data_IF_264808665856
#
_entry.id   IF_264808665856
#
_cell.length_a   1.000
_cell.length_b   1.000
_cell.length_c   1.000
_cell.angle_alpha   90.00
_cell.angle_beta   90.00
_cell.angle_gamma   90.00
#
_symmetry.space_group_name_H-M   'P 1'
#
loop_
_entity.id
_entity.type
_entity.pdbx_description
1 polymer ?
#
# COMPACT_ATOMS: atom_id res chain seq x y z
N UNK A 1 7.75 35.43 -65.55
CA UNK A 1 7.77 36.01 -63.98
C UNK A 1 6.79 35.20 -63.31
N UNK A 2 5.10 35.24 -63.75
CA UNK A 2 3.76 34.31 -63.06
C UNK A 2 4.27 33.18 -63.17
N UNK A 3 4.94 32.02 -63.86
CA UNK A 3 4.91 31.31 -63.68
C UNK A 3 5.61 30.28 -62.76
N UNK A 4 7.18 31.12 -61.91
CA UNK A 4 8.11 30.60 -60.90
C UNK A 4 7.20 31.00 -59.89
N UNK A 5 6.70 32.06 -59.34
CA UNK A 5 5.94 32.06 -58.14
C UNK A 5 5.07 31.16 -57.75
N UNK A 6 4.35 30.64 -59.15
CA UNK A 6 3.61 29.15 -58.76
C UNK A 6 4.05 28.19 -58.45
N UNK A 7 5.40 27.58 -58.44
CA UNK A 7 5.77 26.65 -58.06
C UNK A 7 6.62 26.92 -56.98
N UNK A 8 6.92 27.72 -56.20
CA UNK A 8 7.65 27.66 -55.42
C UNK A 8 6.20 27.81 -53.83
N UNK A 9 5.20 28.04 -54.45
CA UNK A 9 4.33 28.12 -53.19
C UNK A 9 3.84 27.12 -53.55
N UNK A 10 3.80 25.99 -53.89
CA UNK A 10 3.58 24.26 -54.16
C UNK A 10 4.46 23.65 -53.27
N UNK A 11 5.52 23.86 -53.22
CA UNK A 11 6.70 23.00 -52.82
C UNK A 11 6.73 23.17 -51.42
N UNK A 12 6.59 24.84 -50.48
CA UNK A 12 5.90 25.10 -49.45
C UNK A 12 5.11 24.44 -48.56
N UNK A 13 4.06 23.70 -49.39
CA UNK A 13 2.64 23.51 -48.88
C UNK A 13 2.79 22.10 -48.33
N UNK A 14 3.78 21.26 -49.08
CA UNK A 14 4.40 20.13 -49.09
C UNK A 14 5.38 19.65 -48.17
N UNK A 15 6.23 20.41 -47.90
CA UNK A 15 7.05 20.65 -46.59
C UNK A 15 6.58 20.46 -44.85
N UNK A 16 5.47 21.55 -45.47
CA UNK A 16 4.51 21.71 -43.62
C UNK A 16 3.75 20.98 -44.13
N UNK A 17 3.17 19.89 -44.41
CA UNK A 17 2.39 18.89 -44.40
C UNK A 17 3.23 17.36 -43.93
N UNK A 18 4.62 17.58 -44.02
CA UNK A 18 5.83 16.60 -43.85
C UNK A 18 5.87 16.76 -42.02
N UNK A 19 5.75 17.41 -41.61
CA UNK A 19 5.77 17.97 -40.41
C UNK A 19 4.85 17.59 -39.45
N UNK A 20 3.44 17.48 -39.77
CA UNK A 20 2.44 17.03 -38.78
C UNK A 20 2.26 15.96 -38.92
N UNK A 21 2.88 14.95 -39.53
CA UNK A 21 3.40 13.25 -39.02
C UNK A 21 4.34 12.54 -38.68
N UNK A 22 4.51 13.41 -37.35
CA UNK A 22 5.39 13.12 -36.29
C UNK A 22 5.67 13.29 -35.21
N UNK A 23 4.28 13.10 -34.47
CA UNK A 23 3.87 13.24 -33.05
C UNK A 23 2.81 12.59 -32.92
N UNK A 24 2.65 10.76 -33.19
CA UNK A 24 2.20 10.03 -32.97
C UNK A 24 2.23 10.02 -31.37
N UNK A 25 1.49 10.42 -30.34
CA UNK A 25 1.95 9.73 -29.35
C UNK A 25 2.34 8.83 -29.11
N UNK A 26 3.66 8.45 -28.57
CA UNK A 26 3.69 7.18 -29.16
C UNK A 26 2.54 6.61 -27.69
N UNK A 27 1.67 6.11 -28.11
CA UNK A 27 0.60 4.91 -27.22
C UNK A 27 2.20 4.04 -27.33
N UNK A 28 2.72 3.99 -25.87
CA UNK A 28 3.21 3.07 -25.06
C UNK A 28 3.40 1.93 -25.78
N UNK A 29 3.27 1.05 -26.73
CA UNK A 29 3.78 0.08 -27.55
C UNK A 29 4.39 -0.79 -26.45
N UNK A 30 4.09 -1.16 -26.06
CA UNK A 30 5.12 -2.45 -24.90
C UNK A 30 5.81 -3.27 -25.88
N UNK A 31 6.95 -2.82 -26.64
CA UNK A 31 8.08 -3.81 -27.15
C UNK A 31 8.86 -4.07 -25.99
N UNK A 32 8.53 -5.09 -25.17
CA UNK A 32 9.31 -5.99 -25.08
C UNK A 32 8.34 -7.42 -24.73
N UNK A 33 8.44 -8.45 -25.70
CA UNK A 33 8.46 -9.77 -25.42
C UNK A 33 7.96 -10.67 -23.74
N UNK A 34 6.54 -10.88 -23.65
CA UNK A 34 6.44 -11.43 -22.48
C UNK A 34 6.37 -11.48 -21.23
N UNK A 35 6.92 -10.55 -20.66
CA UNK A 35 6.26 -10.34 -19.35
C UNK A 35 4.88 -9.66 -18.70
N UNK A 36 4.61 -10.65 -17.14
CA UNK A 36 3.19 -9.93 -16.43
C UNK A 36 3.46 -8.60 -16.65
N UNK A 37 2.22 -7.64 -17.55
CA UNK A 37 2.43 -6.31 -17.04
C UNK A 37 1.58 -6.06 -15.44
N UNK A 38 2.33 -5.58 -14.38
CA UNK A 38 1.65 -5.16 -13.22
C UNK A 38 1.04 -3.66 -12.74
N UNK A 39 0.19 -3.66 -12.64
CA UNK A 39 -0.31 -2.28 -12.87
C UNK A 39 -0.52 -2.71 -10.90
N UNK A 40 -0.44 -1.26 -10.47
CA UNK A 40 -0.78 -0.68 -8.88
C UNK A 40 -1.77 -0.51 -8.80
N UNK A 41 -2.63 -0.78 -7.96
CA UNK A 41 -3.76 0.13 -7.26
C UNK A 41 -3.90 0.15 -5.34
N UNK A 42 -3.81 1.50 -5.21
CA UNK A 42 -3.92 1.77 -3.96
C UNK A 42 -5.19 2.74 -3.34
N UNK A 43 -5.67 2.35 -2.52
CA UNK A 43 -6.76 2.67 -2.16
C UNK A 43 -8.30 2.58 -3.08
N UNK A 44 -8.12 1.86 -4.59
CA UNK A 44 -9.21 1.59 -4.80
C UNK A 44 -8.56 2.63 -6.19
N UNK A 45 -7.13 3.49 -5.70
CA UNK A 45 -7.03 4.45 -7.13
C UNK A 45 -5.58 3.87 -8.27
N UNK A 46 -6.00 4.32 -8.97
CA UNK A 46 -4.46 3.39 -10.03
C UNK A 46 -3.18 4.40 -9.85
N UNK A 47 -2.19 3.69 -9.63
CA UNK A 47 -0.74 4.01 -9.20
C UNK A 47 0.37 3.85 -10.02
N UNK A 48 1.35 4.60 -10.03
CA UNK A 48 2.23 4.26 -11.18
C UNK A 48 3.52 3.52 -10.53
N UNK A 49 3.44 4.24 -8.84
CA UNK A 49 4.27 3.06 -7.52
C UNK A 49 3.43 2.19 -6.56
N UNK A 50 4.31 1.50 -5.96
CA UNK A 50 3.63 0.96 -4.76
C UNK A 50 3.74 1.70 -3.56
N UNK A 51 3.52 1.36 -2.74
CA UNK A 51 3.66 2.15 -1.40
C UNK A 51 4.95 1.92 -0.73
N UNK A 52 5.30 2.57 0.18
CA UNK A 52 6.88 2.89 0.47
C UNK A 52 6.76 2.31 1.88
N UNK A 53 5.38 1.99 2.50
CA UNK A 53 5.27 1.49 4.15
C UNK A 53 4.73 0.31 3.90
N UNK A 54 4.95 -0.45 5.01
CA UNK A 54 4.06 -1.98 5.53
C UNK A 54 2.72 -1.53 6.19
N UNK A 55 2.17 0.04 5.86
CA UNK A 55 0.80 0.01 6.26
C UNK A 55 -0.70 -0.63 5.69
N UNK A 56 -0.24 -1.62 4.65
CA UNK A 56 -1.09 -1.61 3.40
C UNK A 56 -1.32 -3.44 3.78
N UNK A 57 -2.46 -3.89 3.73
CA UNK A 57 -2.33 -5.42 2.76
C UNK A 57 -2.22 -5.14 1.20
N UNK A 58 -1.97 -6.19 0.96
CA UNK A 58 -1.96 -6.21 -0.58
C UNK A 58 -2.46 -8.30 -1.37
N UNK A 59 -3.05 -7.60 -2.23
CA UNK A 59 -3.33 -8.73 -2.95
C UNK A 59 -2.70 -8.62 -4.43
N UNK A 60 -2.52 -9.88 -5.17
CA UNK A 60 -2.38 -9.60 -6.43
C UNK A 60 -3.18 -10.47 -7.74
N UNK A 61 -3.77 -10.11 -8.05
CA UNK A 61 -4.97 -10.71 -9.17
C UNK A 61 -4.19 -10.82 -11.05
N UNK A 62 -4.01 -11.69 -11.07
CA UNK A 62 -3.45 -11.95 -13.02
C UNK A 62 -4.36 -12.77 -13.67
N UNK A 63 -4.49 -12.15 -15.07
CA UNK A 63 -5.65 -12.46 -15.94
C UNK A 63 -4.84 -12.65 -17.66
N UNK A 64 -5.37 -13.70 -17.88
CA UNK A 64 -5.36 -13.52 -19.54
C UNK A 64 -6.51 -13.61 -19.97
N UNK A 65 -6.85 -12.75 -21.28
CA UNK A 65 -7.63 -12.48 -21.81
C UNK A 65 -8.72 -12.32 -21.07
N UNK A 66 -8.83 -11.93 -20.09
CA UNK A 66 -10.10 -11.62 -18.81
C UNK A 66 -9.94 -12.85 -18.28
N UNK A 67 -9.34 -14.18 -18.46
CA UNK A 67 -9.79 -14.85 -17.47
C UNK A 67 -8.70 -15.34 -16.25
N UNK A 68 -8.77 -15.38 -15.02
CA UNK A 68 -7.75 -15.14 -13.97
C UNK A 68 -7.22 -16.49 -14.01
N UNK A 69 -5.96 -16.41 -13.66
CA UNK A 69 -4.62 -16.72 -13.84
C UNK A 69 -4.54 -17.01 -12.36
N UNK A 70 -4.28 -18.73 -11.90
CA UNK A 70 -3.40 -18.74 -10.53
C UNK A 70 -2.18 -19.41 -10.49
N UNK A 71 -1.78 -18.17 -10.59
CA UNK A 71 0.10 -18.40 -10.82
C UNK A 71 0.54 -18.47 -9.41
N UNK A 72 0.11 -18.31 -8.52
CA UNK A 72 0.48 -17.92 -6.89
C UNK A 72 0.92 -16.66 -6.82
N UNK A 73 0.54 -15.48 -7.15
CA UNK A 73 1.23 -14.00 -7.36
C UNK A 73 0.25 -13.83 -6.18
N UNK A 74 1.72 -13.29 -5.38
CA UNK A 74 1.69 -12.54 -4.04
C UNK A 74 2.46 -11.27 -4.02
N UNK A 75 1.97 -10.36 -2.88
CA UNK A 75 2.88 -9.13 -2.48
C UNK A 75 2.98 -9.31 -1.18
N UNK A 76 4.60 -8.91 -1.05
CA UNK A 76 4.97 -9.05 0.05
C UNK A 76 5.99 -8.27 0.74
N UNK A 77 5.21 -7.54 1.86
CA UNK A 77 6.60 -6.62 2.04
C UNK A 77 8.29 -6.98 2.75
N UNK A 78 8.77 -6.81 2.27
CA UNK A 78 10.68 -7.42 2.53
C UNK A 78 11.01 -6.34 4.35
N UNK A 79 10.06 -5.82 4.57
CA UNK A 79 11.70 -4.62 5.87
C UNK A 79 11.76 -3.48 5.11
N UNK A 80 11.64 -3.19 3.62
CA UNK A 80 11.82 -2.08 2.98
C UNK A 80 11.07 -1.66 1.99
N UNK A 81 10.48 -2.66 0.98
CA UNK A 81 9.77 -2.34 -0.20
C UNK A 81 8.82 -3.26 -0.13
N UNK A 82 7.98 -3.74 -1.36
CA UNK A 82 6.69 -4.37 -1.16
C UNK A 82 7.64 -4.82 -2.83
N UNK A 83 7.07 -6.31 -2.70
CA UNK A 83 8.25 -6.98 -3.99
C UNK A 83 6.41 -7.85 -4.41
N UNK A 84 6.24 -7.99 -5.40
CA UNK A 84 5.69 -9.26 -6.13
C UNK A 84 6.32 -10.01 -6.79
N UNK A 85 5.98 -11.46 -5.94
CA UNK A 85 6.58 -12.90 -6.36
C UNK A 85 5.26 -13.65 -7.29
N UNK A 86 5.69 -14.50 -8.01
CA UNK A 86 4.81 -15.77 -8.96
C UNK A 86 5.52 -16.80 -8.84
N UNK A 87 4.78 -18.27 -8.85
CA UNK A 87 5.31 -19.28 -8.66
C UNK A 87 5.51 -19.88 -10.25
N UNK A 88 4.95 -19.73 -11.10
CA UNK A 88 4.71 -20.45 -12.01
C UNK A 88 4.21 -19.21 -13.55
N UNK A 89 4.76 -18.45 -14.55
CA UNK A 89 4.32 -18.10 -15.71
C UNK A 89 4.80 -18.38 -16.49
N UNK A 90 4.12 -19.32 -17.58
CA UNK A 90 4.18 -19.79 -18.43
C UNK A 90 3.82 -19.55 -19.59
N UNK A 91 3.23 -18.49 -19.57
CA UNK A 91 1.93 -17.51 -20.24
C UNK A 91 2.28 -16.52 -21.15
N UNK A 92 2.77 -15.80 -22.15
CA UNK A 92 2.56 -14.35 -22.33
C UNK A 92 1.52 -13.60 -22.06
N UNK A 93 1.43 -12.55 -22.36
CA UNK A 93 0.38 -11.48 -22.01
C UNK A 93 -0.85 -11.58 -21.06
N UNK A 94 0.16 -12.09 -19.94
CA UNK A 94 -0.78 -11.73 -18.57
C UNK A 94 -0.22 -10.27 -18.20
N UNK A 95 -1.37 -10.16 -17.18
CA UNK A 95 -1.66 -8.64 -16.73
C UNK A 95 -1.96 -9.07 -15.36
N UNK A 96 -1.33 -8.44 -14.72
CA UNK A 96 -1.67 -8.78 -13.42
C UNK A 96 -2.07 -7.19 -12.49
N UNK A 97 -2.89 -7.25 -11.45
CA UNK A 97 -2.80 -6.04 -10.98
C UNK A 97 -2.50 -6.43 -9.40
N UNK A 98 -1.75 -5.37 -8.99
CA UNK A 98 -1.16 -5.83 -7.12
C UNK A 98 -1.98 -4.47 -6.51
N UNK A 99 -2.88 -4.97 -5.80
CA UNK A 99 -4.14 -4.24 -4.86
C UNK A 99 -3.33 -4.08 -3.60
N UNK A 100 -3.91 -2.31 -3.06
CA UNK A 100 -3.11 -2.31 -1.88
C UNK A 100 -3.81 -1.74 -0.89
N UNK A 101 -4.41 -2.11 -0.01
CA UNK A 101 -5.48 -1.58 1.15
C UNK A 101 -5.43 -1.13 2.26
N UNK A 102 -4.84 -0.09 2.69
CA UNK A 102 -4.34 0.44 4.02
C UNK A 102 -5.03 -0.63 5.06
N UNK A 103 -4.10 -0.65 5.72
CA UNK A 103 -4.81 -1.14 7.08
C UNK A 103 -5.37 -1.08 7.98
N UNK A 104 -6.34 -1.58 8.76
CA UNK A 104 -7.01 -0.75 9.76
C UNK A 104 -6.07 -1.61 10.50
N UNK A 105 -5.52 -0.74 11.69
CA UNK A 105 -5.15 -1.01 12.98
C UNK A 105 -6.15 -1.82 13.45
N UNK A 106 -5.56 -2.86 14.77
CA UNK A 106 -6.98 -3.55 15.88
C UNK A 106 -6.41 -2.43 16.54
N UNK A 107 -7.29 -2.60 17.74
CA UNK A 107 -7.55 -1.73 18.93
C UNK A 107 -6.53 -2.01 19.75
N UNK A 108 -5.81 -2.77 20.36
CA UNK A 108 -4.54 -3.00 21.03
C UNK A 108 -3.42 -2.90 20.23
N UNK A 109 -3.57 -2.84 18.97
CA UNK A 109 -2.30 -1.68 17.95
C UNK A 109 -2.52 -0.72 18.02
N UNK A 110 -3.61 0.04 18.09
CA UNK A 110 -3.92 1.65 18.55
C UNK A 110 -3.26 2.13 19.91
N UNK A 111 -3.89 1.00 21.17
CA UNK A 111 -3.39 1.39 22.26
C UNK A 111 -1.89 1.34 22.30
N UNK A 112 -1.24 0.35 21.87
CA UNK A 112 0.26 0.41 22.06
C UNK A 112 1.01 1.12 21.18
N UNK A 113 0.42 1.76 20.03
CA UNK A 113 1.20 3.05 19.36
C UNK A 113 0.94 4.26 20.02
N UNK A 114 -0.32 4.11 20.72
CA UNK A 114 -0.40 5.46 21.71
C UNK A 114 0.06 5.61 23.22
N UNK A 115 1.01 4.31 23.74
CA UNK A 115 1.58 3.78 25.47
C UNK A 115 2.70 3.68 25.42
N UNK A 116 3.59 4.11 26.06
CA UNK A 116 4.86 2.83 27.06
C UNK A 116 4.06 1.94 27.83
N UNK A 117 5.06 0.59 26.83
CA UNK A 117 4.65 -0.33 28.08
C UNK A 117 6.05 -0.15 29.11
N UNK A 118 4.85 -0.30 30.64
CA UNK A 118 6.53 -0.37 31.58
C UNK A 118 6.87 -1.49 32.26
N UNK A 119 7.68 -1.76 32.73
CA UNK A 119 7.99 -2.85 34.17
C UNK A 119 6.84 -2.19 35.04
N UNK A 120 6.01 -3.31 35.98
CA UNK A 120 5.45 -2.77 37.17
C UNK A 120 6.38 -2.25 38.21
N UNK A 121 6.15 -1.41 39.12
CA UNK A 121 7.03 -0.34 40.07
C UNK A 121 6.63 -1.02 41.51
N UNK A 122 5.41 -1.71 41.54
CA UNK A 122 4.68 -2.67 43.04
C UNK A 122 3.80 -3.84 42.20
N UNK A 123 4.40 -4.77 42.81
CA UNK A 123 3.17 -5.94 42.37
C UNK A 123 2.70 -6.19 42.31
N UNK A 124 1.56 -6.02 41.08
CA UNK A 124 -0.15 -6.18 40.92
C UNK A 124 -0.51 -7.10 41.99
N UNK A 125 -1.73 -6.85 42.46
CA UNK A 125 -2.35 -7.63 43.48
C UNK A 125 -2.09 -7.97 45.04
N UNK A 126 -0.98 -7.34 45.26
CA UNK A 126 -0.02 -7.35 46.49
C UNK A 126 0.52 -5.66 47.21
N UNK A 127 0.81 -4.74 46.55
CA UNK A 127 0.54 -3.44 46.53
C UNK A 127 -0.19 -2.62 46.14
N UNK A 128 -0.55 -0.99 46.91
CA UNK A 128 -1.24 -0.50 46.18
C UNK A 128 -0.87 0.03 45.29
N UNK A 129 -1.47 0.95 43.90
CA UNK A 129 -0.67 1.40 42.83
C UNK A 129 -0.12 2.26 43.69
N UNK A 130 1.42 3.52 42.72
CA UNK A 130 1.56 4.11 43.17
C UNK A 130 0.77 5.49 42.32
N UNK A 131 1.04 6.15 42.30
CA UNK A 131 0.55 7.58 41.54
C UNK A 131 1.49 7.73 39.44
N UNK A 132 2.22 6.98 39.42
CA UNK A 132 3.05 6.75 38.26
C UNK A 132 3.12 5.65 37.67
N UNK A 133 2.18 4.84 37.71
CA UNK A 133 1.67 3.43 36.78
C UNK A 133 1.67 3.58 35.63
N UNK A 134 1.58 2.86 34.46
CA UNK A 134 1.56 2.80 33.36
C UNK A 134 0.20 1.80 32.61
N UNK A 135 0.59 1.75 31.12
CA UNK A 135 0.49 0.65 30.36
C UNK A 135 1.44 -0.49 30.93
N UNK A 136 1.00 -1.82 31.17
CA UNK A 136 2.07 -2.47 31.43
C UNK A 136 1.17 -4.12 31.21
N UNK A 137 2.11 -4.65 30.45
CA UNK A 137 1.95 -5.73 29.77
C UNK A 137 1.96 -7.05 30.75
N UNK A 138 0.76 -7.98 30.77
CA UNK A 138 0.75 -9.21 31.72
C UNK A 138 1.74 -10.25 30.77
N UNK A 139 1.96 -11.30 31.58
CA UNK A 139 2.71 -12.54 30.72
C UNK A 139 1.24 -13.25 29.74
N UNK A 140 2.39 -13.87 29.10
CA UNK A 140 1.40 -14.37 27.76
C UNK A 140 0.90 -15.75 28.28
N UNK A 141 -0.44 -15.59 27.76
CA UNK A 141 -1.09 -17.01 27.71
C UNK A 141 -1.68 -17.56 26.69
N UNK A 142 -2.70 -18.37 26.51
CA UNK A 142 -3.35 -19.08 25.46
C UNK A 142 -4.25 -18.01 24.81
N UNK A 143 -4.63 -17.17 25.38
CA UNK A 143 -5.29 -15.96 23.97
C UNK A 143 -3.99 -14.54 23.85
N UNK A 144 -2.62 -15.00 24.11
CA UNK A 144 -2.08 -13.49 23.86
C UNK A 144 -1.47 -13.34 25.47
N UNK A 145 -0.53 -11.92 24.53
CA UNK A 145 -0.23 -11.09 25.53
C UNK A 145 -1.69 -9.93 26.09
N UNK A 146 -2.12 -10.17 27.56
CA UNK A 146 -3.18 -8.94 28.00
C UNK A 146 -2.08 -7.93 28.63
N UNK A 147 -2.83 -6.58 28.17
CA UNK A 147 -2.34 -5.49 28.85
C UNK A 147 -3.43 -4.61 29.78
N UNK A 148 -2.98 -4.01 30.65
CA UNK A 148 -3.59 -3.16 32.03
C UNK A 148 -2.94 -2.28 32.51
N UNK A 149 -4.20 -1.06 32.34
CA UNK A 149 -3.56 0.25 32.72
C UNK A 149 -4.17 0.61 34.38
N UNK A 150 -2.83 0.83 35.23
CA UNK A 150 -2.24 1.02 36.32
C UNK A 150 -2.28 2.31 36.85
N UNK A 151 -2.17 2.58 38.06
CA UNK A 151 -1.74 3.96 38.54
C UNK A 151 -2.78 5.14 37.91
N UNK A 152 -2.37 6.83 38.12
CA UNK A 152 -2.83 8.01 37.76
C UNK A 152 -2.83 8.04 36.23
N UNK A 153 -2.89 7.15 35.20
CA UNK A 153 -3.29 7.09 33.95
C UNK A 153 -4.01 8.17 32.81
N UNK A 154 -3.08 9.33 32.17
CA UNK A 154 -3.73 10.39 31.64
C UNK A 154 -4.34 9.84 29.72
N UNK A 155 -3.29 8.70 29.50
CA UNK A 155 -3.79 8.04 28.14
C UNK A 155 -4.53 6.52 27.79
N UNK A 156 -5.33 7.00 29.21
CA UNK A 156 -6.49 5.64 29.05
C UNK A 156 -7.57 6.13 27.83
N UNK A 157 -7.46 6.94 27.02
CA UNK A 157 -8.90 7.05 26.06
C UNK A 157 -8.19 7.11 24.62
N UNK A 158 -9.09 6.16 24.31
CA UNK A 158 -8.14 5.67 22.51
C UNK A 158 -9.97 5.95 21.52
N UNK A 159 -9.15 6.53 20.43
CA UNK A 159 -10.32 6.79 19.48
C UNK A 159 -9.88 5.29 18.74
N UNK A 160 -11.27 4.80 18.16
CA UNK A 160 -10.99 3.62 17.31
C UNK A 160 -12.30 3.51 16.69
N UNK A 161 -12.38 2.94 15.63
CA UNK A 161 -13.60 2.31 15.09
C UNK A 161 -14.91 3.40 14.91
N UNK A 162 -13.85 5.02 15.05
CA UNK A 162 -14.75 6.17 15.01
C UNK A 162 -16.10 7.00 16.20
N UNK A 163 -14.95 5.50 17.56
CA UNK A 163 -15.94 6.13 18.72
C UNK A 163 -14.40 6.12 19.79
N UNK A 164 -15.00 7.07 20.79
CA UNK A 164 -13.58 6.90 22.22
C UNK A 164 -13.89 6.02 23.26
N UNK A 165 -13.21 5.44 23.42
CA UNK A 165 -13.22 4.16 24.79
C UNK A 165 -12.23 4.57 25.63
N UNK A 166 -12.78 4.64 26.80
CA UNK A 166 -12.10 4.60 28.28
C UNK A 166 -11.74 3.76 28.86
N UNK A 167 -10.32 3.47 28.91
CA UNK A 167 -9.99 1.86 29.60
C UNK A 167 -10.02 2.45 30.82
N UNK A 168 -11.28 1.01 31.90
CA UNK A 168 -11.03 1.38 33.23
C UNK A 168 -10.25 0.58 33.74
N UNK A 169 -9.64 0.90 35.01
CA UNK A 169 -8.98 0.32 35.29
C UNK A 169 -9.42 -0.84 36.41
N UNK A 170 -8.79 -1.69 36.90
CA UNK A 170 -9.07 -3.31 37.55
C UNK A 170 -8.37 -2.64 38.85
#
# INVERSE_FOLDING_TARGET
MKKIISLIIVCTIIISGMFIYGKSDKKDLLEDNNGPIIAAVIDGKASTTFPTTNKYTATVECTRNGIKQDVGAKATWNGTKWVVSFNDISAGNVRCNATFITKVPTFSETILANNEVKTPITTPGAAVSTAEEALLASAEDNSGTSYYFRGAVTNNYVEFANKCWRIVRV
#
